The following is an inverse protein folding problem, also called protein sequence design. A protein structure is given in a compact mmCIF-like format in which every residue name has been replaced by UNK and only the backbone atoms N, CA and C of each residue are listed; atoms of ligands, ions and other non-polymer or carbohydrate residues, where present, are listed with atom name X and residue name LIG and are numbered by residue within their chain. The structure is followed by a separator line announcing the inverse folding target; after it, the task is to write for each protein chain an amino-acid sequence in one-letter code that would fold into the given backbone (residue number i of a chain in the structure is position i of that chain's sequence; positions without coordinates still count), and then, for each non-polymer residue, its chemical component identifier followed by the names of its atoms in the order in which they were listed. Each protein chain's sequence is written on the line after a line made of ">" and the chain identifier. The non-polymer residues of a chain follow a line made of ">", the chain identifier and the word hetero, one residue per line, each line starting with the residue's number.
data_IF_481100352180
#
_entry.id   IF_481100352180
#
_cell.length_a   1.000
_cell.length_b   1.000
_cell.length_c   1.000
_cell.angle_alpha   90.00
_cell.angle_beta   90.00
_cell.angle_gamma   90.00
#
_symmetry.space_group_name_H-M   'P 1'
#
loop_
_entity.id
_entity.type
_entity.pdbx_description
1 polymer ?
#
# COMPACT_ATOMS: atom_id res chain seq x y z
N UNK A 1 -9.65 1.64 5.28
CA UNK A 1 -9.04 0.46 5.20
C UNK A 1 -7.18 1.38 4.64
N UNK A 2 -7.27 2.64 3.68
CA UNK A 2 -5.81 3.03 3.39
C UNK A 2 -4.99 3.41 4.69
N UNK A 3 -5.70 4.15 5.51
CA UNK A 3 -4.96 4.74 6.81
C UNK A 3 -4.88 3.53 7.67
N UNK A 4 -5.14 2.65 7.68
CA UNK A 4 -4.55 1.36 8.42
C UNK A 4 -3.25 0.82 7.80
N UNK A 5 -3.28 0.79 6.44
CA UNK A 5 -2.52 0.57 5.83
C UNK A 5 -1.04 1.46 5.67
N UNK A 6 -1.17 2.26 5.94
CA UNK A 6 -0.12 3.76 6.32
C UNK A 6 -0.16 2.99 7.80
N UNK A 7 -0.99 3.04 8.72
CA UNK A 7 -0.11 2.81 10.14
C UNK A 7 0.47 1.26 10.05
N UNK A 8 0.18 0.48 9.54
CA UNK A 8 0.97 -1.01 9.37
C UNK A 8 2.37 -0.73 9.02
N UNK A 9 2.20 0.14 8.04
CA UNK A 9 3.44 0.42 6.97
C UNK A 9 4.76 1.13 7.55
N UNK A 10 4.25 2.08 8.43
CA UNK A 10 5.27 3.24 10.09
C UNK A 10 5.69 2.29 10.60
N UNK A 11 4.76 1.00 11.19
CA UNK A 11 5.22 0.65 12.28
C UNK A 11 6.02 -0.54 12.09
N UNK A 12 6.39 -0.95 10.74
CA UNK A 12 6.77 -2.04 10.61
C UNK A 12 6.59 -3.35 9.90
N UNK A 13 5.06 -3.63 10.08
CA UNK A 13 4.43 -4.49 9.62
C UNK A 13 3.77 -4.79 8.00
N UNK A 14 4.93 -4.87 7.36
CA UNK A 14 5.01 -4.83 6.01
C UNK A 14 3.93 -5.73 5.52
N UNK A 15 4.00 -6.92 5.62
CA UNK A 15 2.69 -7.45 4.92
C UNK A 15 1.33 -7.30 5.17
N UNK A 16 0.99 -7.03 6.22
CA UNK A 16 -0.53 -6.55 6.67
C UNK A 16 -0.50 -5.36 6.23
N UNK A 17 0.65 -4.04 5.66
CA UNK A 17 0.41 -3.31 5.48
C UNK A 17 0.10 -3.69 3.94
N UNK A 18 0.65 -4.27 3.15
CA UNK A 18 0.65 -4.40 1.57
C UNK A 18 -1.04 -5.10 1.44
N UNK A 19 -1.31 -6.30 2.46
CA UNK A 19 -2.75 -6.73 2.16
C UNK A 19 -4.24 -5.31 2.19
N UNK A 20 -3.94 -4.70 2.91
CA UNK A 20 -4.96 -3.84 3.66
C UNK A 20 -4.87 -2.72 2.36
N UNK A 21 -3.76 -2.48 1.82
CA UNK A 21 -3.25 -1.33 0.47
C UNK A 21 -3.89 -2.34 -0.50
N UNK A 22 -3.85 -3.15 -0.52
CA UNK A 22 -4.29 -4.21 -1.81
C UNK A 22 -5.92 -4.38 -1.80
N UNK A 23 -6.45 -4.04 -0.55
CA UNK A 23 -7.47 -4.05 -0.46
C UNK A 23 -8.21 -2.57 -0.67
N UNK A 24 -7.27 -1.81 -0.15
CA UNK A 24 -8.24 -0.37 -0.65
C UNK A 24 -8.39 0.04 -1.87
N UNK A 25 -7.10 -0.53 -2.75
CA UNK A 25 -7.07 -0.49 -3.79
C UNK A 25 -8.06 -0.89 -5.15
N UNK A 26 -8.47 -1.88 -4.70
CA UNK A 26 -9.66 -2.79 -5.16
C UNK A 26 -10.68 -1.77 -5.13
N UNK A 27 -10.97 -1.29 -3.85
CA UNK A 27 -12.34 -0.53 -3.40
C UNK A 27 -12.25 0.77 -4.23
N UNK A 28 -11.51 1.32 -4.46
CA UNK A 28 -11.13 2.83 -4.73
C UNK A 28 -10.18 2.32 -5.60
N UNK A 29 -9.82 2.31 -6.66
CA UNK A 29 -8.91 2.34 -7.74
C UNK A 29 -7.84 3.35 -7.73
N UNK A 30 -8.79 4.71 -7.62
CA UNK A 30 -8.32 6.28 -7.82
C UNK A 30 -7.12 6.25 -6.88
N UNK A 31 -7.10 5.38 -5.90
CA UNK A 31 -5.67 5.62 -5.05
C UNK A 31 -4.50 5.62 -5.32
N UNK A 32 -4.55 4.88 -6.65
CA UNK A 32 -3.57 3.59 -6.82
C UNK A 32 -2.10 5.17 -7.24
N UNK A 33 -2.46 5.80 -7.98
CA UNK A 33 -1.73 7.17 -8.53
C UNK A 33 -1.68 8.05 -7.16
N UNK A 34 -2.26 8.46 -6.24
CA UNK A 34 -2.29 9.53 -5.01
C UNK A 34 -1.38 7.78 -4.45
N UNK A 35 -1.51 7.41 -4.26
CA UNK A 35 -0.81 6.00 -2.81
C UNK A 35 0.68 6.23 -3.38
N UNK A 36 1.20 5.87 -4.79
CA UNK A 36 2.22 5.68 -5.07
C UNK A 36 3.40 6.88 -4.79
N UNK A 37 2.88 7.90 -4.24
CA UNK A 37 3.50 9.32 -3.96
C UNK A 37 3.35 9.51 -2.47
N UNK A 38 2.76 8.12 -1.61
CA UNK A 38 2.61 8.27 -0.49
C UNK A 38 3.86 8.17 0.11
N UNK A 39 4.39 9.44 0.78
CA UNK A 39 5.52 8.62 1.80
C UNK A 39 5.43 7.96 2.86
N UNK A 40 4.29 7.16 3.94
CA UNK A 40 3.92 6.51 4.27
C UNK A 40 3.67 5.18 4.17
N UNK A 41 4.00 5.25 3.16
CA UNK A 41 3.90 3.52 2.66
C UNK A 41 5.41 3.28 1.89
N UNK A 42 6.57 4.46 1.76
CA UNK A 42 7.82 4.09 1.55
C UNK A 42 8.39 2.54 1.86
N UNK A 43 8.28 2.64 3.03
CA UNK A 43 8.83 1.68 3.39
C UNK A 43 8.66 -0.01 2.62
N UNK A 44 7.44 -0.08 2.11
CA UNK A 44 7.16 -1.04 1.28
C UNK A 44 7.12 -1.41 -0.02
N UNK A 45 8.05 -0.34 -0.44
CA UNK A 45 8.74 -0.22 -1.90
C UNK A 45 9.73 -1.17 -2.07
N UNK A 46 9.75 -2.08 -3.51
CA UNK A 46 10.60 -2.87 -3.32
C UNK A 46 10.02 -4.12 -2.95
N UNK A 47 9.12 -4.62 -1.99
CA UNK A 47 8.16 -5.75 -2.20
C UNK A 47 7.82 -6.70 -3.04
N UNK A 48 8.07 -7.32 -3.43
CA UNK A 48 7.18 -7.85 -4.47
C UNK A 48 5.82 -7.97 -4.66
N UNK A 49 5.40 -8.01 -3.35
CA UNK A 49 3.36 -7.97 -3.60
C UNK A 49 3.34 -6.59 -3.81
N UNK A 50 4.10 -5.65 -2.77
CA UNK A 50 3.75 -4.15 -3.03
C UNK A 50 4.04 -3.63 -4.89
N UNK A 51 4.81 -4.39 -5.09
CA UNK A 51 5.12 -4.16 -6.76
C UNK A 51 3.79 -4.16 -7.69
N UNK A 52 3.54 -5.57 -6.96
CA UNK A 52 2.62 -6.15 -8.32
C UNK A 52 1.01 -5.14 -8.27
N UNK A 53 0.49 -4.99 -6.78
CA UNK A 53 -0.17 -3.96 -6.68
C UNK A 53 -0.32 -3.39 -8.01
N UNK A 54 0.79 -2.29 -8.34
CA UNK A 54 0.37 -1.29 -9.42
C UNK A 54 1.00 -1.50 -10.80
N UNK A 55 1.20 -2.77 -10.85
CA UNK A 55 1.50 -3.72 -12.07
C UNK A 55 0.32 -4.16 -13.00
N UNK A 56 -0.56 -3.99 -12.92
CA UNK A 56 -2.10 -3.85 -13.29
C UNK A 56 -2.75 -3.42 -14.43
#
# INVERSE_FOLDING_TARGET
>A
RYNLACFYALAGAKARAVKLLGEALELHPGLAEWSKEDTDLASLRGMPEYDRLYAR
#
